data_IF_023757773024
#
_entry.id   IF_023757773024
#
_cell.length_a   1.000
_cell.length_b   1.000
_cell.length_c   1.000
_cell.angle_alpha   90.00
_cell.angle_beta   90.00
_cell.angle_gamma   90.00
#
_symmetry.space_group_name_H-M   'P 1'
#
loop_
_entity.id
_entity.type
_entity.pdbx_description
1 polymer ?
#
# COMPACT_ATOMS: atom_id res chain seq x y z
N UNK A 1 11.33 -2.70 -11.69
CA UNK A 1 10.62 -1.72 -12.45
C UNK A 1 9.19 -1.55 -12.93
N UNK A 2 8.88 -0.66 -12.65
CA UNK A 2 7.31 -0.65 -13.02
C UNK A 2 6.84 -1.10 -14.58
N UNK A 3 7.95 -0.56 -15.45
CA UNK A 3 7.99 -0.85 -16.99
C UNK A 3 8.00 -2.02 -17.34
N UNK A 4 9.16 -2.38 -16.83
CA UNK A 4 9.62 -3.76 -17.06
C UNK A 4 8.98 -4.72 -16.45
N UNK A 5 7.99 -4.43 -15.36
CA UNK A 5 6.94 -5.51 -14.93
C UNK A 5 5.51 -5.32 -16.04
N UNK A 6 5.18 -4.12 -16.39
CA UNK A 6 4.42 -3.78 -17.14
C UNK A 6 4.51 -4.94 -18.49
N UNK A 7 5.82 -4.44 -19.17
CA UNK A 7 6.05 -5.42 -20.45
C UNK A 7 6.11 -7.42 -20.12
N UNK A 8 6.85 -7.22 -18.71
CA UNK A 8 6.49 -8.93 -18.77
C UNK A 8 5.16 -9.39 -18.21
N UNK A 9 4.10 -8.59 -17.48
CA UNK A 9 2.31 -9.19 -18.13
C UNK A 9 1.76 -9.02 -19.00
N UNK A 10 2.59 -8.11 -19.94
CA UNK A 10 2.16 -7.87 -21.11
C UNK A 10 2.17 -9.11 -22.05
N UNK A 11 3.82 -10.07 -21.97
CA UNK A 11 3.88 -10.61 -22.65
C UNK A 11 3.30 -11.86 -21.85
N UNK A 12 2.98 -12.35 -20.77
CA UNK A 12 2.16 -13.08 -20.26
C UNK A 12 0.93 -13.40 -20.23
N UNK A 13 0.25 -12.34 -20.21
CA UNK A 13 -1.39 -12.10 -20.73
C UNK A 13 -1.67 -12.58 -22.38
N UNK A 14 -0.57 -11.85 -23.56
CA UNK A 14 -0.18 -12.36 -24.59
C UNK A 14 0.04 -13.92 -24.98
N UNK A 15 0.72 -14.77 -24.48
CA UNK A 15 0.91 -15.74 -24.56
C UNK A 15 -0.18 -16.85 -24.23
N UNK A 16 -0.89 -16.27 -23.01
CA UNK A 16 -2.17 -16.87 -22.49
C UNK A 16 -3.30 -17.16 -23.57
N UNK A 17 -3.03 -16.29 -24.27
CA UNK A 17 -4.60 -15.82 -25.48
C UNK A 17 -4.33 -17.18 -26.54
N UNK A 18 -2.63 -16.65 -26.67
CA UNK A 18 -2.01 -17.47 -28.02
C UNK A 18 -1.97 -19.30 -27.75
N UNK A 19 -2.44 -19.55 -26.23
CA UNK A 19 -2.31 -20.71 -26.07
C UNK A 19 -4.20 -21.45 -25.75
N UNK A 20 -4.84 -20.07 -26.42
CA UNK A 20 -6.37 -20.70 -26.59
C UNK A 20 -7.10 -20.73 -25.55
N UNK A 21 -6.64 -20.05 -24.15
CA UNK A 21 -7.29 -19.78 -23.27
C UNK A 21 -8.59 -19.32 -22.95
N UNK A 22 -9.67 -19.59 -22.53
CA UNK A 22 -10.92 -18.90 -22.43
C UNK A 22 -10.72 -17.32 -22.41
N UNK A 23 -11.80 -16.26 -22.79
CA UNK A 23 -11.74 -15.37 -22.41
C UNK A 23 -11.92 -15.06 -21.05
N UNK A 24 -12.92 -15.88 -20.48
CA UNK A 24 -12.61 -15.37 -18.73
C UNK A 24 -11.16 -16.00 -17.74
N UNK A 25 -10.72 -16.76 -18.19
CA UNK A 25 -9.15 -16.99 -17.84
C UNK A 25 -8.51 -15.88 -18.15
N UNK A 26 -8.60 -15.32 -19.44
CA UNK A 26 -7.55 -13.85 -19.90
C UNK A 26 -8.54 -12.66 -19.21
N UNK A 27 -9.40 -12.29 -18.76
CA UNK A 27 -10.00 -10.81 -18.41
C UNK A 27 -9.12 -11.43 -16.56
N UNK A 28 -9.60 -12.35 -16.11
CA UNK A 28 -8.86 -12.73 -14.91
C UNK A 28 -7.58 -12.34 -14.43
N UNK A 29 -6.58 -13.22 -15.67
CA UNK A 29 -5.26 -13.03 -15.87
C UNK A 29 -4.67 -11.82 -16.07
N UNK A 30 -5.30 -10.94 -16.92
CA UNK A 30 -5.23 -9.32 -17.04
C UNK A 30 -5.41 -8.48 -15.62
N UNK A 31 -6.44 -8.61 -15.24
CA UNK A 31 -6.93 -7.58 -13.79
C UNK A 31 -5.94 -8.32 -12.58
N UNK A 32 -5.54 -9.87 -12.51
CA UNK A 32 -4.23 -9.88 -11.63
C UNK A 32 -3.15 -8.73 -11.96
N UNK A 33 -3.02 -9.06 -13.42
CA UNK A 33 -1.99 -8.21 -14.08
C UNK A 33 -1.62 -7.14 -13.36
N UNK A 34 -2.60 -6.09 -14.31
CA UNK A 34 -2.94 -4.84 -13.34
C UNK A 34 -2.97 -4.23 -11.45
N UNK A 35 -3.91 -5.25 -11.22
CA UNK A 35 -3.32 -5.10 -9.57
C UNK A 35 -2.03 -5.33 -9.09
N UNK A 36 -0.99 -6.48 -9.55
CA UNK A 36 0.11 -6.40 -9.01
C UNK A 36 0.85 -5.10 -9.90
N UNK A 37 0.62 -4.81 -11.41
CA UNK A 37 1.51 -3.88 -11.55
C UNK A 37 0.99 -2.31 -10.34
N UNK A 38 -0.10 -2.16 -10.02
CA UNK A 38 -0.72 -0.94 -9.10
C UNK A 38 -0.25 -1.28 -8.01
N UNK A 39 0.20 -2.59 -7.49
CA UNK A 39 0.56 -2.63 -5.88
C UNK A 39 2.22 -2.14 -6.34
N UNK A 40 2.91 -2.62 -7.01
CA UNK A 40 4.10 -1.76 -7.70
C UNK A 40 4.46 -0.58 -7.58
N UNK A 41 3.10 -0.24 -8.58
CA UNK A 41 3.64 1.69 -8.35
C UNK A 41 3.36 2.40 -6.93
N UNK A 42 2.21 1.40 -6.08
CA UNK A 42 1.78 2.33 -4.87
C UNK A 42 3.20 1.91 -3.68
N UNK A 43 3.63 0.93 -4.08
CA UNK A 43 4.75 0.46 -3.14
C UNK A 43 5.77 1.55 -3.38
N UNK A 44 6.46 2.15 -4.76
CA UNK A 44 7.36 2.66 -5.21
C UNK A 44 7.14 4.51 -4.51
N UNK A 45 6.24 5.01 -4.74
CA UNK A 45 5.02 5.94 -4.37
C UNK A 45 5.33 6.30 -2.90
N UNK A 46 5.20 5.16 -1.93
CA UNK A 46 5.24 5.27 -1.10
C UNK A 46 6.45 4.94 -0.43
N UNK A 47 7.44 4.52 -1.31
CA UNK A 47 9.42 4.54 -1.07
C UNK A 47 9.45 5.87 -1.19
N UNK A 48 9.13 6.74 -1.86
CA UNK A 48 9.64 8.10 -2.27
C UNK A 48 10.20 8.81 -1.15
N UNK A 49 9.61 8.73 -0.02
CA UNK A 49 9.29 9.31 1.31
C UNK A 49 9.48 8.56 2.73
N UNK A 50 10.35 8.46 3.20
CA UNK A 50 10.42 7.29 4.19
C UNK A 50 9.79 7.63 6.25
N UNK A 51 9.69 9.17 5.88
CA UNK A 51 8.60 9.65 6.90
C UNK A 51 10.03 9.91 8.19
N UNK A 52 11.68 10.39 7.37
CA UNK A 52 12.31 10.73 8.27
C UNK A 52 12.50 12.14 8.53
N UNK A 53 12.29 12.58 9.39
CA UNK A 53 11.75 14.41 9.81
C UNK A 53 12.85 14.63 10.54
N UNK A 54 13.95 14.26 10.41
CA UNK A 54 15.13 14.84 11.33
C UNK A 54 15.39 14.13 12.69
N UNK A 55 16.49 14.00 13.60
CA UNK A 55 16.56 12.93 14.37
C UNK A 55 15.64 12.88 15.52
N UNK A 56 14.94 13.84 15.61
CA UNK A 56 14.34 14.14 17.15
C UNK A 56 12.89 14.71 16.66
N UNK A 57 11.84 14.38 16.94
CA UNK A 57 10.38 15.22 16.79
C UNK A 57 9.21 14.92 17.61
N UNK A 58 8.61 16.25 17.55
CA UNK A 58 7.64 16.01 18.71
C UNK A 58 7.06 14.64 18.68
N UNK A 59 6.70 14.32 20.42
CA UNK A 59 6.17 12.71 20.53
C UNK A 59 4.88 12.76 20.67
N UNK A 60 4.20 14.12 20.10
CA UNK A 60 2.89 14.54 20.81
C UNK A 60 2.42 14.88 21.94
N UNK A 61 3.04 14.77 22.97
CA UNK A 61 2.74 15.39 24.38
C UNK A 61 3.49 15.57 25.07
N UNK A 62 4.33 17.01 24.04
CA UNK A 62 5.16 18.13 25.31
C UNK A 62 6.79 17.40 25.11
N UNK A 63 7.27 16.36 24.69
CA UNK A 63 8.60 15.77 24.78
C UNK A 63 8.83 15.76 23.51
N UNK A 64 10.15 14.89 23.58
CA UNK A 64 10.81 14.86 21.75
C UNK A 64 10.85 13.14 21.71
N UNK A 65 10.54 12.70 20.77
CA UNK A 65 11.34 11.42 20.23
C UNK A 65 12.27 10.96 19.71
N UNK A 66 13.17 10.34 19.64
CA UNK A 66 14.14 10.55 18.74
C UNK A 66 14.15 9.05 17.88
N UNK A 67 15.27 9.81 17.30
CA UNK A 67 15.40 8.67 15.44
C UNK A 67 15.89 7.02 16.33
N UNK A 68 14.91 5.91 15.92
CA UNK A 68 16.02 4.62 16.03
C UNK A 68 16.27 3.94 15.42
N UNK A 69 15.06 3.69 14.34
CA UNK A 69 15.49 2.83 12.77
C UNK A 69 14.54 3.22 12.00
N UNK A 70 14.86 2.35 10.83
CA UNK A 70 13.70 2.38 9.83
C UNK A 70 12.67 0.60 10.42
N UNK A 71 11.71 0.88 10.14
CA UNK A 71 10.97 -0.99 10.28
C UNK A 71 9.81 -0.59 9.05
N UNK A 72 9.99 -2.10 8.70
CA UNK A 72 8.90 -2.60 7.55
C UNK A 72 7.61 -2.76 8.13
N UNK A 73 6.34 -2.21 7.14
CA UNK A 73 4.81 -2.01 7.73
C UNK A 73 4.35 -3.33 6.26
N UNK A 74 3.62 -4.08 6.54
CA UNK A 74 2.86 -4.74 5.68
C UNK A 74 1.63 -4.51 5.75
N UNK A 75 1.02 -3.85 4.21
CA UNK A 75 -0.34 -3.21 4.50
C UNK A 75 -1.33 -4.04 3.56
N UNK A 76 -2.63 -4.31 3.54
CA UNK A 76 -3.05 -4.47 2.52
C UNK A 76 -4.24 -3.18 1.90
N UNK A 77 -4.31 -3.47 0.73
CA UNK A 77 -4.62 -2.40 -0.48
C UNK A 77 -5.67 -2.59 -0.79
N UNK A 78 -6.20 -1.72 -1.30
CA UNK A 78 -7.12 -2.08 -3.10
C UNK A 78 -6.27 -2.72 -3.74
N UNK A 79 -5.66 -2.63 -4.51
CA UNK A 79 -4.44 -2.68 -5.31
C UNK A 79 -3.79 -4.62 -4.70
N UNK A 80 -3.64 -4.84 -3.26
CA UNK A 80 -3.01 -5.98 -2.96
C UNK A 80 -2.17 -5.34 -2.11
N UNK A 81 -1.21 -6.63 -0.99
CA UNK A 81 -0.37 -6.11 -0.13
C UNK A 81 0.62 -5.80 -0.66
N UNK A 82 1.38 -4.21 0.34
CA UNK A 82 2.10 -3.61 -0.17
C UNK A 82 2.99 -4.17 0.89
N UNK A 83 4.57 -3.86 1.02
CA UNK A 83 5.43 -3.51 2.16
C UNK A 83 5.67 -2.04 1.94
N UNK A 84 6.13 -1.82 3.36
CA UNK A 84 6.94 -0.33 2.98
C UNK A 84 8.30 -0.26 4.03
N UNK A 85 9.05 0.47 4.22
CA UNK A 85 10.00 1.17 5.06
C UNK A 85 9.84 2.64 5.46
N UNK A 86 9.80 2.49 6.74
CA UNK A 86 9.57 3.91 7.60
C UNK A 86 10.43 4.20 8.70
N UNK A 87 10.56 5.72 9.20
CA UNK A 87 11.21 6.29 9.93
C UNK A 87 10.53 5.36 11.18
N UNK A 88 11.02 4.92 12.08
CA UNK A 88 10.19 5.12 13.41
C UNK A 88 11.08 5.73 14.69
N UNK A 89 10.15 6.66 15.65
CA UNK A 89 11.03 7.45 16.71
C UNK A 89 10.63 6.58 17.92
N UNK A 90 10.95 6.93 18.87
CA UNK A 90 10.77 6.41 20.64
C UNK A 90 10.77 7.75 21.78
N UNK A 91 10.08 7.50 22.17
CA UNK A 91 10.33 9.01 23.48
C UNK A 91 10.30 8.26 24.84
N UNK A 92 11.54 8.69 25.48
CA UNK A 92 11.77 7.32 26.35
C UNK A 92 10.70 8.29 27.37
N UNK A 93 10.51 9.33 27.39
CA UNK A 93 9.74 9.74 28.44
C UNK A 93 8.22 9.57 28.36
N UNK A 94 7.59 8.96 27.29
CA UNK A 94 6.66 8.66 27.35
C UNK A 94 6.69 7.13 27.28
N UNK A 95 7.72 6.46 27.01
CA UNK A 95 7.81 4.91 26.55
C UNK A 95 7.06 4.13 25.60
N UNK A 96 6.82 5.05 24.36
CA UNK A 96 5.80 4.84 23.17
C UNK A 96 7.09 5.41 22.28
N UNK A 97 6.42 4.59 20.86
CA UNK A 97 7.15 4.49 19.46
C UNK A 97 5.98 6.17 19.26
N UNK A 98 6.74 6.18 17.90
CA UNK A 98 5.83 7.24 17.19
C UNK A 98 6.43 7.06 15.45
N UNK A 99 5.65 6.77 14.75
CA UNK A 99 5.71 6.61 13.13
C UNK A 99 5.18 7.70 12.80
N UNK A 100 5.95 9.06 12.31
CA UNK A 100 4.94 9.82 11.44
C UNK A 100 4.15 9.31 10.06
N UNK A 101 5.22 8.72 9.46
CA UNK A 101 4.49 8.43 7.98
C UNK A 101 3.31 7.68 8.08
N UNK A 102 3.28 6.73 9.13
CA UNK A 102 1.78 6.10 9.46
C UNK A 102 0.43 6.90 9.94
N UNK A 103 0.96 7.78 10.56
CA UNK A 103 0.37 9.41 10.88
C UNK A 103 -0.70 9.81 9.76
N UNK A 104 0.62 10.20 8.54
CA UNK A 104 0.38 10.52 7.44
C UNK A 104 -0.32 10.08 6.34
N UNK A 105 -0.10 8.60 6.49
CA UNK A 105 -0.69 7.76 5.47
C UNK A 105 -2.25 7.48 6.20
N UNK A 106 -2.30 7.58 7.08
CA UNK A 106 -4.18 7.21 7.78
C UNK A 106 -4.03 6.12 8.35
N UNK A 107 -2.55 5.25 8.76
CA UNK A 107 -2.67 3.59 8.84
C UNK A 107 -1.58 3.41 10.07
N UNK A 108 -2.34 4.29 11.15
CA UNK A 108 -1.54 4.23 12.43
C UNK A 108 -2.22 3.26 13.65
N UNK A 109 -2.01 1.92 13.74
CA UNK A 109 -2.66 1.28 14.27
C UNK A 109 -3.08 0.03 13.58
N UNK A 110 -3.06 0.01 12.32
CA UNK A 110 -4.07 -0.98 11.38
C UNK A 110 -2.77 -1.23 10.13
N UNK A 111 -3.15 -2.54 9.75
CA UNK A 111 -2.42 -2.82 8.79
C UNK A 111 -3.57 -2.76 7.76
N UNK A 112 -4.32 -2.16 7.52
CA UNK A 112 -5.14 -1.88 6.19
C UNK A 112 -5.46 -0.58 5.62
N UNK A 113 -5.16 -0.48 4.61
CA UNK A 113 -5.30 0.90 4.33
C UNK A 113 -6.52 1.80 4.24
N UNK A 114 -6.58 3.06 3.61
CA UNK A 114 -8.29 3.50 3.99
C UNK A 114 -8.40 3.28 2.56
N UNK A 115 -7.87 3.05 1.84
CA UNK A 115 -9.08 2.54 0.37
C UNK A 115 -9.79 1.24 1.00
N UNK A 116 -9.74 0.31 1.71
CA UNK A 116 -10.26 -0.87 2.77
C UNK A 116 -10.59 -0.58 3.26
N UNK A 117 -10.13 0.08 4.41
CA UNK A 117 -11.23 0.12 5.53
C UNK A 117 -12.47 1.42 5.07
N UNK A 118 -12.22 2.19 4.45
CA UNK A 118 -13.02 3.45 4.56
C UNK A 118 -14.39 3.09 2.81
N UNK A 119 -13.55 2.08 2.31
CA UNK A 119 -14.40 1.59 1.43
C UNK A 119 -15.63 0.91 1.41
N UNK A 120 -15.96 1.07 1.95
CA UNK A 120 -17.49 -0.28 2.15
C UNK A 120 -18.71 0.08 2.32
N UNK A 121 -18.94 0.76 2.06
CA UNK A 121 -19.78 1.02 2.69
C UNK A 121 -20.11 0.60 1.17
N UNK A 122 -20.71 1.01 1.30
CA UNK A 122 -21.20 0.76 0.86
C UNK A 122 -21.71 0.35 0.07
N UNK A 123 -22.07 0.45 -0.22
CA UNK A 123 -22.57 -0.19 -0.01
C UNK A 123 -23.27 -0.01 -0.86
N UNK A 124 -22.80 0.29 -0.95
CA UNK A 124 -23.48 0.46 -1.12
C UNK A 124 -23.59 -0.05 -2.25
N UNK A 125 -23.53 -0.23 -2.02
CA UNK A 125 -23.59 -0.38 -3.17
C UNK A 125 -24.23 -0.83 -3.63
N UNK A 126 -24.52 -0.65 -3.53
CA UNK A 126 -25.13 -0.81 -3.95
C UNK A 126 -25.48 -0.45 -5.09
N UNK A 127 -25.38 -0.12 -4.65
CA UNK A 127 -26.21 -0.09 -5.42
C UNK A 127 -25.28 0.18 -6.42
N UNK A 128 -24.93 0.03 -6.37
CA UNK A 128 -24.68 -0.23 -7.26
C UNK A 128 -24.58 -0.40 -8.21
N UNK A 129 -24.78 -0.94 -7.79
CA UNK A 129 -24.82 -1.08 -8.59
C UNK A 129 -25.16 -1.12 -9.20
N UNK A 130 -25.77 -0.82 -9.16
CA UNK A 130 -26.38 -0.96 -10.02
C UNK A 130 -25.94 -0.32 -11.07
N UNK A 131 -25.74 -0.25 -10.77
CA UNK A 131 -25.05 0.00 -11.80
C UNK A 131 -24.97 0.11 -13.29
N UNK A 132 -25.50 -0.51 -13.22
CA UNK A 132 -25.84 -0.79 -13.62
C UNK A 132 -25.65 -0.92 -14.28
#
# INVERSE_FOLDING_TARGET
MVAASARALYTEATDGWQRGQGLAAVELAIRTAMSKLGASLLADLLGLDSGHRGPRIDCGAGHQAEFVSYRDKSLDTVLGPVTLSRAYYHCTDCSHGVVPKDDELGVAGTSLSPGLSEAPATPSSSSLGTIS
#
